data_IF_802318619934
#
_entry.id   IF_802318619934
#
_cell.length_a   1.000
_cell.length_b   1.000
_cell.length_c   1.000
_cell.angle_alpha   90.00
_cell.angle_beta   90.00
_cell.angle_gamma   90.00
#
_symmetry.space_group_name_H-M   'P 1'
#
loop_
_entity.id
_entity.type
_entity.pdbx_description
1 polymer ?
#
# COMPACT_ATOMS: atom_id res chain seq x y z
N UNK A 1 -17.52 19.68 -7.96
CA UNK A 1 -17.31 17.78 -7.59
C UNK A 1 -17.23 17.61 -6.46
N UNK A 2 -18.19 16.91 -5.91
CA UNK A 2 -18.14 15.91 -4.85
C UNK A 2 -17.20 14.70 -5.23
N UNK A 3 -15.85 15.04 -4.64
CA UNK A 3 -14.78 14.00 -5.12
C UNK A 3 -14.44 12.69 -3.94
N UNK A 4 -15.48 13.05 -2.80
CA UNK A 4 -15.15 11.99 -1.83
C UNK A 4 -16.14 10.90 -1.84
N UNK A 5 -16.06 9.83 -2.39
CA UNK A 5 -16.27 8.51 -2.50
C UNK A 5 -15.75 7.85 -1.08
N UNK A 6 -16.85 6.93 -0.63
CA UNK A 6 -16.62 6.54 0.45
C UNK A 6 -16.11 5.35 0.04
N UNK A 7 -14.72 4.77 0.13
CA UNK A 7 -14.72 3.17 -0.46
C UNK A 7 -14.93 1.97 0.49
N UNK A 8 -15.47 1.19 0.38
CA UNK A 8 -15.58 0.43 1.60
C UNK A 8 -14.32 -0.74 1.27
N UNK A 9 -13.81 -0.19 1.47
CA UNK A 9 -12.43 -1.45 1.53
C UNK A 9 -11.67 -1.92 3.03
N UNK A 10 -11.25 -2.70 3.21
CA UNK A 10 -10.38 -3.25 4.64
C UNK A 10 -9.26 -2.84 4.35
N UNK A 11 -8.22 -2.35 5.30
CA UNK A 11 -7.27 -1.59 5.78
C UNK A 11 -5.97 -2.66 5.00
N UNK A 12 -6.47 -3.88 4.60
CA UNK A 12 -5.73 -4.80 4.14
C UNK A 12 -5.39 -4.52 2.70
N UNK A 13 -6.54 -4.86 1.90
CA UNK A 13 -7.04 -4.19 0.71
C UNK A 13 -6.47 -2.54 0.31
N UNK A 14 -6.61 -1.71 1.13
CA UNK A 14 -5.93 -0.71 0.75
C UNK A 14 -4.09 -0.49 0.59
N UNK A 15 -4.16 -1.08 1.95
CA UNK A 15 -2.18 -1.79 2.15
C UNK A 15 -1.94 -2.48 0.72
N UNK A 16 -2.51 -3.04 0.21
CA UNK A 16 -2.16 -4.45 -1.08
C UNK A 16 -2.23 -3.60 -2.46
N UNK A 17 -3.11 -2.31 -2.51
CA UNK A 17 -3.46 -1.50 -3.55
C UNK A 17 -2.09 -0.68 -3.74
N UNK A 18 -2.05 0.15 -2.38
CA UNK A 18 -0.54 0.59 -2.26
C UNK A 18 0.59 0.29 -2.65
N UNK A 19 0.59 -0.93 -1.96
CA UNK A 19 2.01 -1.62 -2.19
C UNK A 19 2.27 -2.56 -3.46
N UNK A 20 1.02 -3.14 -4.11
CA UNK A 20 1.11 -2.31 -5.91
C UNK A 20 1.10 -1.40 -6.70
N UNK A 21 0.75 -0.40 -6.65
CA UNK A 21 1.37 0.92 -7.08
C UNK A 21 2.55 1.72 -6.71
N UNK A 22 3.13 1.10 -5.16
CA UNK A 22 4.70 1.46 -5.40
C UNK A 22 5.73 0.54 -6.40
N UNK A 23 5.02 -0.53 -6.13
CA UNK A 23 5.81 -2.22 -6.91
C UNK A 23 5.83 -1.37 -8.35
N UNK A 24 5.03 -1.09 -8.93
CA UNK A 24 4.51 -0.39 -10.16
C UNK A 24 5.73 0.78 -10.63
N UNK A 25 5.47 1.80 -9.51
CA UNK A 25 6.78 2.82 -9.99
C UNK A 25 7.49 2.72 -9.72
N UNK A 26 8.18 1.70 -9.11
CA UNK A 26 9.78 1.24 -8.66
C UNK A 26 10.29 0.51 -10.39
N UNK A 27 9.11 -0.28 -10.65
CA UNK A 27 9.77 -0.92 -11.72
C UNK A 27 9.71 0.19 -12.69
N UNK A 28 8.54 0.89 -12.92
CA UNK A 28 8.55 2.16 -14.65
C UNK A 28 10.33 2.94 -14.17
N UNK A 29 10.18 3.27 -13.10
CA UNK A 29 11.55 4.33 -12.92
C UNK A 29 12.52 3.66 -12.99
N UNK A 30 12.77 1.96 -12.79
CA UNK A 30 14.15 1.67 -12.75
C UNK A 30 14.11 0.52 -13.52
N UNK A 31 13.33 0.28 -13.97
CA UNK A 31 13.33 -1.24 -15.14
C UNK A 31 13.91 -2.68 -14.12
N UNK A 32 13.33 -2.59 -13.03
CA UNK A 32 13.40 -4.04 -11.98
C UNK A 32 12.51 -3.98 -10.69
N UNK A 33 11.61 -5.16 -11.21
CA UNK A 33 10.59 -5.75 -10.06
C UNK A 33 11.24 -5.73 -9.11
N UNK A 34 11.08 -4.91 -7.61
CA UNK A 34 11.32 -5.33 -6.32
C UNK A 34 10.75 -6.34 -5.50
N UNK A 35 11.45 -7.25 -5.28
CA UNK A 35 10.60 -8.25 -4.41
C UNK A 35 9.88 -7.66 -3.13
N UNK A 36 8.70 -8.39 -3.13
CA UNK A 36 7.09 -7.69 -1.74
C UNK A 36 8.24 -7.97 -0.56
N UNK A 37 9.06 -8.65 -0.62
CA UNK A 37 9.68 -8.88 0.91
C UNK A 37 10.73 -7.59 1.11
N UNK A 38 10.91 -6.94 0.17
CA UNK A 38 11.81 -5.65 0.57
C UNK A 38 11.06 -4.86 1.05
N UNK A 39 9.90 -4.61 0.96
CA UNK A 39 8.88 -3.56 0.99
C UNK A 39 8.68 -3.89 2.55
N UNK A 40 8.71 -5.25 2.90
CA UNK A 40 8.59 -5.47 4.56
C UNK A 40 9.54 -4.91 5.31
N UNK A 41 10.37 -4.60 4.59
CA UNK A 41 12.12 -3.89 5.15
C UNK A 41 11.72 -2.41 5.76
N UNK A 42 10.87 -1.67 5.02
CA UNK A 42 10.48 -0.31 4.94
C UNK A 42 9.31 -0.54 6.40
N UNK A 43 9.95 -0.50 7.48
CA UNK A 43 9.01 0.35 8.37
C UNK A 43 7.80 0.14 9.16
N UNK A 44 6.56 -0.46 8.24
CA UNK A 44 5.25 0.49 8.71
C UNK A 44 4.57 -1.32 9.14
N UNK A 45 4.99 -1.27 10.68
CA UNK A 45 4.15 -1.63 11.36
C UNK A 45 2.86 -1.61 11.32
N UNK A 46 2.12 -2.72 11.42
CA UNK A 46 0.41 -2.97 11.74
C UNK A 46 0.15 -2.33 13.23
N UNK A 47 -0.56 -0.99 13.08
CA UNK A 47 -0.65 -0.59 14.75
C UNK A 47 -1.85 -1.43 15.02
N UNK A 48 -2.34 -2.46 15.90
CA UNK A 48 -3.43 -2.55 16.31
C UNK A 48 -4.60 -1.70 16.65
N UNK A 49 -5.43 -1.59 15.82
CA UNK A 49 -6.92 -1.06 15.96
C UNK A 49 -6.65 -0.55 17.78
N UNK A 50 -6.96 0.57 18.16
CA UNK A 50 -7.23 0.93 19.37
C UNK A 50 -8.59 1.88 19.41
N UNK A 51 -10.12 1.06 19.49
CA UNK A 51 -11.23 1.91 19.27
C UNK A 51 -10.89 2.78 21.26
N UNK A 52 -11.16 3.94 20.94
CA UNK A 52 -11.90 4.53 22.25
C UNK A 52 -13.31 4.92 22.00
#
# INVERSE_FOLDING_TARGET
>A
MQLTKTLKVTPEELFDALAGSIMQDIENATGKCPSRNKLNGYKYEKRPYRKR
#
